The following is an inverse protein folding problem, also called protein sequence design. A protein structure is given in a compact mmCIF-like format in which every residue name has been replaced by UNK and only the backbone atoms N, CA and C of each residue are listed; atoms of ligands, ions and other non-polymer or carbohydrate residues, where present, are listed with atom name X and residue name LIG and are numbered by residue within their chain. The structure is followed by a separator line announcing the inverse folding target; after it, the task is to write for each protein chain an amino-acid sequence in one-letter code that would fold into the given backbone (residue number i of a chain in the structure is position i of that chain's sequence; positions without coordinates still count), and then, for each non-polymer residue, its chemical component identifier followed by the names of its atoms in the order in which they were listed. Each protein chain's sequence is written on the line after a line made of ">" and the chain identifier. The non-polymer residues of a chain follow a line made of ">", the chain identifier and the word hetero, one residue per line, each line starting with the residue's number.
data_IF_498946116140
#
_entry.id   IF_498946116140
#
_cell.length_a   1.000
_cell.length_b   1.000
_cell.length_c   1.000
_cell.angle_alpha   90.00
_cell.angle_beta   90.00
_cell.angle_gamma   90.00
#
_symmetry.space_group_name_H-M   'P 1'
#
loop_
_entity.id
_entity.type
_entity.pdbx_description
1 polymer ?
#
# COMPACT_ATOMS: atom_id res chain seq x y z
N UNK A 1 17.28 11.99 -7.39
CA UNK A 1 17.40 11.67 -8.65
C UNK A 1 16.30 9.84 -8.97
N UNK A 2 16.22 9.70 -9.91
CA UNK A 2 15.42 8.31 -10.70
C UNK A 2 16.63 7.31 -10.51
N UNK A 3 16.47 5.89 -10.11
CA UNK A 3 17.05 4.74 -9.69
C UNK A 3 17.57 4.17 -11.14
N UNK A 4 15.86 4.31 -12.01
CA UNK A 4 16.21 3.67 -13.14
C UNK A 4 15.24 4.48 -13.69
N UNK A 5 15.37 4.37 -15.31
CA UNK A 5 14.50 5.26 -16.03
C UNK A 5 14.22 4.02 -17.22
N UNK A 6 13.26 3.89 -17.70
CA UNK A 6 12.80 3.12 -19.46
C UNK A 6 11.48 3.69 -19.53
N UNK A 7 10.59 3.13 -20.74
CA UNK A 7 9.93 3.03 -21.43
C UNK A 7 8.96 2.04 -21.40
N UNK A 8 7.77 2.36 -21.20
CA UNK A 8 6.97 1.17 -21.34
C UNK A 8 6.01 1.57 -22.75
N UNK A 9 5.58 0.18 -23.18
CA UNK A 9 4.59 0.77 -24.60
C UNK A 9 4.10 -0.07 -24.12
N UNK A 10 2.62 0.65 -24.13
CA UNK A 10 1.02 0.91 -24.27
C UNK A 10 0.68 -0.63 -24.78
N UNK A 11 1.06 -1.04 -25.42
CA UNK A 11 0.37 -2.27 -25.97
C UNK A 11 1.10 -3.62 -25.23
N UNK A 12 2.15 -3.50 -24.83
CA UNK A 12 2.94 -4.51 -23.76
C UNK A 12 2.05 -4.71 -22.71
N UNK A 13 1.56 -3.53 -22.36
CA UNK A 13 0.36 -3.43 -20.85
C UNK A 13 -0.54 -3.79 -21.09
N UNK A 14 -0.81 -3.51 -23.07
CA UNK A 14 -2.64 -3.98 -22.64
C UNK A 14 -2.89 -5.60 -22.83
N UNK A 15 -1.75 -6.27 -23.58
CA UNK A 15 -1.23 -7.73 -23.53
C UNK A 15 -1.44 -8.28 -22.25
N UNK A 16 -0.39 -7.79 -21.51
CA UNK A 16 -0.32 -8.53 -20.08
C UNK A 16 -1.79 -8.05 -19.25
N UNK A 17 -2.64 -7.22 -19.37
CA UNK A 17 -3.75 -7.12 -18.85
C UNK A 17 -5.03 -8.08 -19.66
N UNK A 18 -5.22 -8.08 -21.20
CA UNK A 18 -5.87 -9.19 -21.67
C UNK A 18 -5.79 -10.93 -21.13
N UNK A 19 -3.78 -11.01 -21.17
CA UNK A 19 -3.20 -12.50 -20.59
C UNK A 19 -3.69 -12.35 -18.92
N UNK A 20 -3.72 -11.57 -18.03
CA UNK A 20 -4.52 -11.80 -16.77
C UNK A 20 -6.20 -12.15 -16.86
N UNK A 21 -6.65 -11.05 -17.40
CA UNK A 21 -8.03 -11.43 -17.68
C UNK A 21 -8.19 -12.71 -18.01
N UNK A 22 -7.69 -13.39 -19.30
CA UNK A 22 -7.53 -14.64 -19.73
C UNK A 22 -7.81 -15.86 -19.11
N UNK A 23 -6.43 -15.51 -17.80
CA UNK A 23 -5.93 -16.77 -17.48
C UNK A 23 -7.01 -16.96 -15.84
N UNK A 24 -7.61 -16.09 -15.67
CA UNK A 24 -8.40 -16.24 -14.64
C UNK A 24 -9.99 -16.82 -15.24
N UNK A 25 -9.70 -17.22 -16.21
CA UNK A 25 -11.20 -17.89 -16.95
C UNK A 25 -11.20 -18.93 -17.83
N UNK A 26 -9.78 -19.26 -18.34
CA UNK A 26 -9.55 -19.94 -19.50
C UNK A 26 -9.74 -21.31 -19.19
N UNK A 27 -9.86 -21.70 -17.63
CA UNK A 27 -10.29 -23.21 -17.62
C UNK A 27 -11.44 -23.73 -16.96
N UNK A 28 -12.19 -22.51 -16.65
CA UNK A 28 -13.36 -22.87 -16.35
C UNK A 28 -15.08 -22.28 -17.01
N UNK A 29 -14.53 -20.92 -17.93
CA UNK A 29 -15.57 -20.49 -18.23
C UNK A 29 -14.68 -20.34 -19.97
N UNK A 30 -14.89 -21.42 -21.15
CA UNK A 30 -14.22 -20.89 -22.48
C UNK A 30 -14.89 -19.63 -23.50
N UNK A 31 -16.27 -19.47 -22.91
CA UNK A 31 -17.38 -18.54 -23.46
C UNK A 31 -16.94 -17.07 -23.27
N UNK A 32 -16.07 -16.88 -21.31
CA UNK A 32 -15.16 -15.66 -21.84
C UNK A 32 -13.62 -15.31 -22.30
N UNK A 33 -13.31 -16.42 -22.54
CA UNK A 33 -11.71 -16.67 -23.27
C UNK A 33 -12.11 -16.00 -24.99
N UNK A 34 -12.91 -16.87 -25.86
CA UNK A 34 -12.60 -16.12 -27.25
C UNK A 34 -12.80 -14.83 -27.25
N UNK A 35 -13.12 -14.01 -26.58
CA UNK A 35 -13.09 -12.44 -27.38
C UNK A 35 -11.88 -11.93 -26.79
N UNK A 36 -11.16 -12.69 -25.41
CA UNK A 36 -9.80 -11.74 -25.47
C UNK A 36 -8.48 -11.97 -25.96
N UNK A 37 -8.87 -13.62 -26.41
CA UNK A 37 -8.16 -14.11 -27.75
C UNK A 37 -8.08 -13.24 -28.94
N UNK A 38 -9.28 -12.43 -29.36
CA UNK A 38 -9.53 -11.90 -30.50
C UNK A 38 -8.95 -10.22 -30.39
N UNK A 39 -9.36 -9.97 -29.06
CA UNK A 39 -8.29 -8.35 -28.68
C UNK A 39 -6.78 -8.38 -28.46
N UNK A 40 -6.64 -9.93 -28.14
CA UNK A 40 -4.92 -10.20 -27.93
C UNK A 40 -4.31 -10.15 -29.54
N UNK A 41 -4.72 -10.57 -30.39
CA UNK A 41 -4.84 -10.41 -31.93
C UNK A 41 -4.92 -9.13 -32.72
N UNK A 42 -5.74 -8.72 -32.13
CA UNK A 42 -6.12 -7.32 -32.80
C UNK A 42 -5.16 -6.18 -32.12
N UNK A 43 -4.62 -6.21 -30.81
CA UNK A 43 -3.30 -5.93 -30.31
C UNK A 43 -1.69 -5.80 -31.10
N UNK A 44 -1.64 -7.61 -31.21
CA UNK A 44 -0.47 -7.90 -32.02
C UNK A 44 0.08 -7.05 -33.40
N UNK A 45 -1.37 -7.42 -34.23
CA UNK A 45 -1.31 -6.90 -35.19
C UNK A 45 -1.27 -5.69 -35.47
N UNK A 46 -1.63 -4.84 -34.58
CA UNK A 46 -1.68 -3.34 -35.05
C UNK A 46 -0.47 -2.80 -33.94
N UNK A 47 0.07 -3.31 -33.49
CA UNK A 47 1.39 -3.08 -32.29
C UNK A 47 1.70 -1.84 -32.53
N UNK A 48 1.99 -1.41 -33.70
CA UNK A 48 2.66 -0.04 -33.98
C UNK A 48 2.06 0.97 -34.23
N UNK A 49 0.65 0.89 -33.78
CA UNK A 49 -0.30 1.65 -33.95
C UNK A 49 -0.75 2.75 -33.07
N UNK A 50 -1.32 3.52 -32.87
CA UNK A 50 -2.15 4.14 -31.70
C UNK A 50 -3.71 3.24 -30.92
N UNK A 51 -3.93 3.25 -29.90
CA UNK A 51 -3.07 3.41 -28.86
C UNK A 51 -1.90 2.66 -28.57
N UNK A 52 -1.78 1.55 -29.24
CA UNK A 52 -0.70 0.33 -29.04
C UNK A 52 0.90 1.01 -28.57
N UNK A 53 0.91 1.85 -29.60
CA UNK A 53 2.27 2.27 -29.96
C UNK A 53 3.04 3.20 -29.00
N UNK A 54 2.17 4.13 -28.32
CA UNK A 54 2.00 4.70 -27.57
C UNK A 54 3.07 4.88 -26.27
N UNK A 55 4.21 5.40 -26.05
CA UNK A 55 5.63 4.89 -25.94
C UNK A 55 5.49 6.44 -24.29
N UNK A 56 5.45 5.78 -23.06
CA UNK A 56 4.86 5.83 -21.83
C UNK A 56 6.22 5.78 -20.83
N UNK A 57 6.81 6.99 -20.80
CA UNK A 57 8.54 7.15 -19.65
C UNK A 57 8.12 6.44 -18.56
N UNK A 58 8.87 5.41 -17.76
CA UNK A 58 8.63 5.71 -16.17
C UNK A 58 9.90 5.72 -15.23
N UNK A 59 9.74 6.24 -14.37
CA UNK A 59 10.90 6.21 -13.84
C UNK A 59 10.55 5.98 -11.84
N UNK A 60 11.70 5.05 -11.78
CA UNK A 60 11.68 4.60 -10.09
C UNK A 60 12.01 5.51 -9.14
N UNK A 61 11.87 5.42 -8.24
CA UNK A 61 12.46 6.15 -7.55
C UNK A 61 12.83 5.24 -6.10
N UNK A 62 13.84 5.07 -5.18
CA UNK A 62 13.39 4.69 -3.94
C UNK A 62 12.37 5.23 -2.98
N UNK A 63 11.76 5.05 -1.99
CA UNK A 63 11.72 5.31 -0.98
C UNK A 63 11.70 6.92 -0.83
N UNK A 64 13.06 7.10 -0.33
CA UNK A 64 12.96 8.48 -0.22
C UNK A 64 12.86 9.41 -0.74
N UNK A 65 13.64 9.49 -1.86
CA UNK A 65 13.34 10.41 -2.91
C UNK A 65 11.90 10.49 -3.31
N UNK A 66 11.63 9.36 -3.53
CA UNK A 66 9.88 9.19 -4.27
C UNK A 66 8.85 9.50 -3.24
N UNK A 67 8.94 9.57 -2.32
CA UNK A 67 7.60 10.22 -0.92
C UNK A 67 8.35 11.32 -0.74
N UNK A 68 9.64 12.24 -0.49
CA UNK A 68 9.80 13.47 -0.84
C UNK A 68 9.51 14.36 -1.80
N UNK A 69 9.36 13.81 -3.26
CA UNK A 69 8.29 14.28 -4.07
C UNK A 69 6.95 14.28 -4.07
N UNK A 70 6.42 13.49 -3.60
CA UNK A 70 4.90 12.79 -3.58
C UNK A 70 4.47 14.17 -1.84
N UNK A 71 5.14 13.89 -1.01
CA UNK A 71 4.89 14.93 -0.15
C UNK A 71 3.14 15.96 -0.25
N UNK A 72 3.78 16.82 -0.84
CA UNK A 72 3.50 17.95 -1.14
C UNK A 72 1.61 17.76 -1.73
N UNK A 73 1.68 16.43 -2.62
CA UNK A 73 0.55 16.36 -3.10
C UNK A 73 0.03 14.71 -2.57
N UNK A 74 0.17 14.15 -1.36
CA UNK A 74 0.37 12.82 -1.25
C UNK A 74 -1.06 12.59 -0.89
N UNK A 75 -2.01 13.43 -0.28
CA UNK A 75 -3.54 13.58 0.54
C UNK A 75 -4.31 13.82 -0.86
N UNK A 76 -3.97 14.01 -1.84
CA UNK A 76 -4.96 13.69 -3.23
C UNK A 76 -5.86 12.59 -3.70
N UNK A 77 -6.16 12.53 -4.20
CA UNK A 77 -6.68 10.65 -4.82
C UNK A 77 -6.07 9.75 -4.48
N UNK A 78 -6.30 8.32 -3.69
CA UNK A 78 -5.59 7.38 -3.65
C UNK A 78 -6.05 6.22 -3.84
N UNK A 79 -6.39 5.36 -4.81
CA UNK A 79 -7.55 4.41 -4.02
C UNK A 79 -6.99 3.42 -3.10
N UNK A 80 -5.83 2.76 -2.86
CA UNK A 80 -5.55 2.53 -1.76
C UNK A 80 -5.69 2.96 -0.39
N UNK A 81 -5.65 4.07 -0.20
CA UNK A 81 -6.27 5.00 0.81
C UNK A 81 -7.50 5.28 1.19
N UNK A 82 -8.22 5.36 0.02
CA UNK A 82 -9.64 5.46 -0.12
C UNK A 82 -10.58 3.98 0.52
N UNK A 83 -9.56 2.54 0.31
CA UNK A 83 -10.30 1.45 0.44
C UNK A 83 -9.50 1.17 1.92
N UNK A 84 -8.63 1.55 2.06
CA UNK A 84 -8.01 1.12 3.43
C UNK A 84 -8.69 2.25 4.72
N UNK A 85 -8.71 3.02 4.42
CA UNK A 85 -8.93 4.12 5.56
C UNK A 85 -10.26 3.91 6.52
N UNK A 86 -11.67 3.79 6.27
CA UNK A 86 -12.71 3.36 6.38
C UNK A 86 -12.50 2.26 7.36
N UNK A 87 -11.88 1.23 6.69
CA UNK A 87 -11.37 -0.01 7.59
C UNK A 87 -10.51 -0.15 9.10
N UNK A 88 -9.28 0.94 8.96
CA UNK A 88 -8.32 0.94 9.97
C UNK A 88 -9.04 1.98 10.79
N UNK A 89 -9.78 3.13 10.49
CA UNK A 89 -10.48 3.91 11.40
C UNK A 89 -11.92 3.29 11.99
N UNK A 90 -12.41 1.86 12.06
CA UNK A 90 -13.15 0.71 12.40
C UNK A 90 -12.96 0.42 13.76
N UNK A 91 -11.30 -0.22 13.16
CA UNK A 91 -10.65 -0.97 14.16
C UNK A 91 -9.85 -0.05 15.09
N UNK A 92 -9.88 1.35 15.07
CA UNK A 92 -9.68 1.84 16.18
C UNK A 92 -10.39 2.48 17.13
N UNK A 93 -11.65 1.98 16.40
CA UNK A 93 -12.64 2.86 17.21
C UNK A 93 -13.24 2.06 18.72
N UNK A 94 -12.76 0.73 18.60
CA UNK A 94 -12.89 -0.24 19.24
C UNK A 94 -11.30 -0.92 20.14
N UNK A 95 -10.02 0.02 19.83
CA UNK A 95 -8.61 -0.01 20.14
C UNK A 95 -8.83 0.41 21.50
N UNK A 96 -8.04 -0.04 22.15
CA UNK A 96 -7.40 0.71 23.55
C UNK A 96 -7.40 2.06 23.33
N UNK A 97 -8.01 2.77 24.53
CA UNK A 97 -7.54 4.60 24.32
C UNK A 97 -6.14 4.58 25.43
N UNK A 98 -5.62 6.07 24.77
CA UNK A 98 -4.10 6.21 25.57
C UNK A 98 -3.31 7.03 24.63
N UNK A 99 -1.84 6.10 24.56
CA UNK A 99 -0.78 7.11 23.38
C UNK A 99 -0.69 5.75 22.49
N UNK A 100 -1.47 6.84 21.24
CA UNK A 100 -1.42 6.08 20.23
C UNK A 100 0.62 6.35 19.30
N UNK A 101 0.97 5.92 18.38
CA UNK A 101 2.23 5.72 17.77
C UNK A 101 1.46 5.20 16.34
N UNK A 102 1.49 6.59 15.47
CA UNK A 102 1.50 6.14 13.72
C UNK A 102 3.14 6.33 13.32
N UNK A 103 3.37 4.75 12.76
CA UNK A 103 4.31 4.46 12.62
C UNK A 103 4.72 4.26 10.65
N UNK A 104 5.25 5.06 10.19
CA UNK A 104 6.10 5.24 9.24
C UNK A 104 4.54 6.73 8.76
N UNK A 105 4.21 7.39 9.40
CA UNK A 105 2.51 8.64 9.84
C UNK A 105 2.75 9.06 8.01
N UNK A 106 3.90 8.97 7.62
CA UNK A 106 3.36 10.18 5.96
C UNK A 106 3.36 11.18 6.53
N UNK A 107 2.16 11.65 6.13
CA UNK A 107 1.63 13.11 6.17
C UNK A 107 0.25 13.01 6.97
N UNK A 108 0.40 12.36 7.82
CA UNK A 108 -0.43 12.24 9.63
C UNK A 108 -1.84 11.97 9.56
N UNK A 109 -1.55 11.15 8.01
CA UNK A 109 -3.31 11.00 7.49
C UNK A 109 -4.35 10.10 9.57
N UNK A 110 -3.41 8.99 9.58
CA UNK A 110 -3.87 8.38 11.08
C UNK A 110 -3.62 8.95 12.45
N UNK A 111 -2.56 10.03 12.09
CA UNK A 111 -2.26 10.81 13.44
C UNK A 111 -3.72 11.53 13.82
N UNK A 112 -3.81 12.17 12.41
CA UNK A 112 -5.60 13.02 12.47
C UNK A 112 -6.66 12.28 13.05
N UNK A 113 -6.90 10.81 12.75
CA UNK A 113 -8.09 10.20 13.46
C UNK A 113 -7.76 9.48 14.73
N UNK A 114 -6.55 9.31 14.95
CA UNK A 114 -6.32 9.31 16.53
C UNK A 114 -6.55 10.67 17.45
N UNK A 115 -5.87 12.07 17.20
CA UNK A 115 -5.97 12.75 17.69
C UNK A 115 -7.50 13.09 17.64
N UNK A 116 -8.60 13.04 16.58
CA UNK A 116 -9.56 13.56 16.71
C UNK A 116 -10.63 12.29 17.89
N UNK A 117 -9.64 11.22 18.24
CA UNK A 117 -10.36 10.27 19.12
C UNK A 117 -9.58 10.58 20.40
N UNK A 118 -9.51 12.00 20.64
CA UNK A 118 -8.61 11.95 22.29
C UNK A 118 -6.97 11.44 22.63
N UNK A 119 -6.45 10.46 21.66
CA UNK A 119 -5.38 9.52 22.25
C UNK A 119 -4.10 11.00 22.10
N UNK A 120 -3.05 10.48 22.77
CA UNK A 120 -2.05 11.26 22.96
C UNK A 120 -1.19 10.35 21.69
N UNK A 121 -0.92 11.83 20.49
CA UNK A 121 -0.40 10.90 19.27
C UNK A 121 1.01 11.10 19.28
N UNK A 122 1.84 9.79 19.19
CA UNK A 122 2.98 10.39 18.80
C UNK A 122 3.10 9.63 16.84
N UNK A 123 3.60 10.64 16.47
CA UNK A 123 3.60 10.01 14.92
C UNK A 123 5.15 10.16 14.42
N UNK A 124 5.58 9.00 13.66
CA UNK A 124 7.19 8.54 13.56
C UNK A 124 7.39 8.49 11.88
N UNK A 125 8.60 9.15 11.18
CA UNK A 125 8.50 8.95 9.90
C UNK A 125 9.82 8.93 9.37
N UNK A 126 10.35 8.19 8.82
CA UNK A 126 12.16 8.16 7.82
C UNK A 126 11.90 9.67 7.22
N UNK A 127 10.90 10.06 6.69
CA UNK A 127 11.37 11.14 5.55
C UNK A 127 10.77 12.55 6.05
N UNK A 128 11.35 13.57 6.25
CA UNK A 128 11.22 14.58 7.06
C UNK A 128 10.05 15.90 6.18
N UNK A 129 10.33 15.74 4.58
CA UNK A 129 8.96 16.26 3.83
C UNK A 129 7.99 15.88 4.40
N UNK A 130 7.58 14.49 4.44
CA UNK A 130 6.33 13.74 5.00
C UNK A 130 5.82 14.91 6.31
N UNK A 131 6.75 14.88 7.47
CA UNK A 131 6.54 15.36 8.87
C UNK A 131 6.29 16.66 8.67
N UNK A 132 6.95 17.49 8.38
CA UNK A 132 6.75 19.29 7.84
C UNK A 132 5.35 19.01 7.12
N UNK A 133 4.66 18.23 6.59
CA UNK A 133 2.97 18.26 5.82
C UNK A 133 2.54 17.79 7.52
N UNK A 134 2.68 16.55 8.16
CA UNK A 134 2.09 16.24 8.91
C UNK A 134 2.33 17.45 10.38
N UNK A 135 3.26 17.82 10.73
CA UNK A 135 3.20 18.95 11.93
C UNK A 135 2.17 19.48 11.28
N UNK A 136 2.09 20.50 10.30
CA UNK A 136 1.07 21.57 9.89
C UNK A 136 -0.02 21.04 9.96
N UNK A 137 -0.55 19.85 9.76
CA UNK A 137 -1.54 18.97 9.93
C UNK A 137 -2.14 18.70 11.01
N UNK A 138 -1.29 18.51 11.95
CA UNK A 138 -1.87 17.69 13.09
C UNK A 138 -0.91 18.38 14.30
N UNK A 139 -1.18 19.67 14.85
CA UNK A 139 0.01 20.64 15.40
C UNK A 139 0.16 19.82 17.15
N UNK A 140 -1.03 19.13 17.77
CA UNK A 140 -1.23 18.35 18.68
C UNK A 140 -0.48 17.70 18.87
N UNK A 141 -0.36 16.59 17.78
CA UNK A 141 0.53 15.64 17.87
C UNK A 141 2.18 15.67 17.83
N UNK A 142 2.76 14.78 18.21
CA UNK A 142 4.27 14.71 18.54
C UNK A 142 4.87 13.98 17.48
N UNK A 143 5.75 14.81 16.41
CA UNK A 143 6.55 13.78 15.49
C UNK A 143 7.97 13.56 15.24
N UNK A 144 8.58 13.02 15.30
CA UNK A 144 9.82 11.98 15.33
C UNK A 144 10.41 11.73 14.18
N UNK A 145 11.22 12.16 13.73
CA UNK A 145 11.92 11.52 12.47
C UNK A 145 12.46 10.15 13.16
N UNK A 146 12.55 9.38 12.34
CA UNK A 146 12.83 7.89 12.69
C UNK A 146 12.36 6.80 11.76
N UNK A 147 13.35 5.69 11.85
CA UNK A 147 12.95 4.49 11.27
C UNK A 147 12.32 3.32 11.44
N UNK A 148 11.42 2.27 10.93
CA UNK A 148 10.74 1.38 11.20
C UNK A 148 11.47 0.31 11.81
N UNK A 149 12.65 -0.13 11.63
CA UNK A 149 13.78 -0.95 12.08
C UNK A 149 14.36 -0.20 13.42
N UNK A 150 14.12 0.79 13.75
CA UNK A 150 14.15 1.48 14.89
C UNK A 150 14.06 2.63 15.51
N UNK A 151 12.45 2.75 16.29
CA UNK A 151 11.84 3.57 16.57
C UNK A 151 12.59 4.12 17.64
N UNK A 152 12.28 5.66 17.90
CA UNK A 152 12.66 6.24 18.55
C UNK A 152 11.99 6.38 19.82
N UNK A 153 11.48 5.45 20.45
CA UNK A 153 10.57 5.98 21.47
C UNK A 153 11.02 4.33 22.82
N UNK A 154 10.44 4.72 23.82
CA UNK A 154 10.72 3.34 24.80
C UNK A 154 9.99 2.17 25.07
N UNK A 155 10.57 1.20 25.28
CA UNK A 155 9.73 -0.80 25.40
C UNK A 155 8.62 0.06 26.40
N UNK A 156 7.02 -0.88 25.58
CA UNK A 156 6.16 -0.43 26.46
C UNK A 156 5.17 0.59 26.83
N UNK A 157 5.68 1.76 26.03
CA UNK A 157 5.36 2.92 25.92
C UNK A 157 3.78 3.57 25.25
N UNK A 158 3.68 2.31 24.25
CA UNK A 158 1.88 3.24 23.18
C UNK A 158 1.09 1.98 23.57
N UNK A 159 -0.19 2.11 23.63
CA UNK A 159 -1.55 1.47 23.70
C UNK A 159 -1.68 0.61 22.15
N UNK A 160 -1.61 1.55 21.29
CA UNK A 160 -2.16 1.24 20.00
C UNK A 160 -1.13 1.71 18.76
N UNK A 161 -0.53 0.88 18.09
CA UNK A 161 0.03 1.40 16.61
C UNK A 161 -0.45 1.08 15.65
N UNK A 162 -0.48 2.29 14.87
CA UNK A 162 -0.78 2.04 13.14
C UNK A 162 0.33 1.94 12.83
N UNK A 163 -0.24 1.43 11.28
CA UNK A 163 1.39 1.10 10.66
C UNK A 163 0.80 1.07 9.00
N UNK A 164 0.61 1.85 7.99
CA UNK A 164 -0.27 1.94 7.11
C UNK A 164 0.46 1.87 5.76
N UNK A 165 0.95 0.80 4.77
CA UNK A 165 0.69 1.20 3.57
C UNK A 165 2.15 1.48 3.14
N UNK A 166 3.17 0.71 4.48
CA UNK A 166 4.93 1.18 4.80
C UNK A 166 5.75 -0.51 4.22
N UNK A 167 4.92 -1.38 4.76
CA UNK A 167 6.03 -2.53 5.08
C UNK A 167 5.98 -3.00 3.58
N UNK A 168 5.76 -2.85 2.48
CA UNK A 168 5.79 -3.06 1.23
C UNK A 168 7.19 -2.11 0.74
N UNK A 169 7.58 -1.57 1.58
CA UNK A 169 9.49 -0.80 1.09
C UNK A 169 10.02 -1.09 2.02
N UNK A 170 9.88 -2.22 3.09
CA UNK A 170 10.71 -2.78 3.85
C UNK A 170 11.19 -3.81 3.45
N UNK A 171 12.43 -4.45 2.91
CA UNK A 171 13.21 -5.93 2.62
C UNK A 171 12.78 -6.82 3.87
N UNK A 172 12.81 -6.74 4.87
CA UNK A 172 13.00 -7.64 5.88
C UNK A 172 11.43 -7.03 6.75
N UNK A 173 10.16 -8.30 7.20
CA UNK A 173 9.49 -7.26 7.96
C UNK A 173 9.71 -8.02 9.49
N UNK A 174 10.56 -8.79 10.03
CA UNK A 174 10.92 -9.10 11.51
C UNK A 174 11.61 -7.78 11.97
N UNK A 175 12.63 -7.43 11.60
CA UNK A 175 13.07 -6.23 12.33
C UNK A 175 12.22 -5.82 12.70
N UNK A 176 11.33 -4.97 11.81
CA UNK A 176 10.31 -4.24 11.92
C UNK A 176 9.55 -4.53 13.08
N UNK A 177 8.65 -5.47 12.98
CA UNK A 177 7.46 -6.20 13.40
C UNK A 177 7.82 -6.44 14.64
N UNK A 178 9.37 -6.87 14.90
CA UNK A 178 9.86 -6.98 16.55
C UNK A 178 10.11 -5.66 16.95
N UNK A 179 10.46 -4.24 16.18
CA UNK A 179 10.79 -3.18 16.67
C UNK A 179 9.42 -2.84 17.34
N UNK A 180 7.79 -2.31 16.79
CA UNK A 180 6.71 -2.32 16.77
C UNK A 180 6.03 -3.39 17.60
N UNK A 181 6.15 -4.35 18.42
CA UNK A 181 6.32 -5.06 19.45
C UNK A 181 6.90 -4.84 20.75
N UNK A 182 8.28 -4.01 20.35
CA UNK A 182 9.27 -3.76 21.84
C UNK A 182 8.08 -2.58 22.33
N UNK A 183 7.79 -1.44 21.61
CA UNK A 183 7.19 -0.48 21.60
C UNK A 183 5.95 -0.37 22.35
N UNK A 184 5.13 -1.12 21.98
CA UNK A 184 3.30 -1.55 22.44
C UNK A 184 3.45 -2.11 24.09
N UNK A 185 2.77 -1.95 24.60
CA UNK A 185 2.58 -2.33 25.48
C UNK A 185 1.75 -3.89 25.84
N UNK A 186 1.97 -4.63 26.53
CA UNK A 186 1.73 -5.83 26.77
C UNK A 186 -0.15 -5.59 26.95
N UNK A 187 -1.04 -6.32 26.56
CA UNK A 187 -2.20 -6.22 25.60
C UNK A 187 -2.93 -5.04 24.88
N UNK A 188 -1.78 -3.92 24.22
CA UNK A 188 -1.34 -3.53 23.36
C UNK A 188 -2.27 -4.06 22.03
N UNK A 189 -2.55 -2.79 20.82
CA UNK A 189 -2.84 -3.24 19.74
C UNK A 189 -2.08 -2.76 18.45
N UNK A 190 -1.85 -3.53 17.30
CA UNK A 190 -1.18 -2.99 16.34
C UNK A 190 -2.14 -3.08 15.58
N UNK A 191 -2.44 -1.95 14.36
CA UNK A 191 -3.87 -2.06 13.32
C UNK A 191 -1.78 -1.56 12.08
N UNK A 192 -2.63 -2.42 11.21
CA UNK A 192 -1.03 -2.58 10.18
C UNK A 192 -2.18 -2.73 8.78
N UNK A 193 -1.79 -1.63 7.57
CA UNK A 193 -2.65 -2.58 6.90
C UNK A 193 -1.23 -2.39 5.31
N UNK A 194 -1.23 -3.18 4.38
CA UNK A 194 -0.24 -3.26 3.40
C UNK A 194 -0.87 -3.56 2.19
N UNK A 195 -0.15 -3.42 0.73
CA UNK A 195 -0.55 -3.71 -0.67
C UNK A 195 -0.78 -5.53 -0.67
N UNK A 196 -1.32 -6.17 -0.80
CA UNK A 196 -1.80 -7.49 -1.39
C UNK A 196 -0.92 -7.75 -2.30
N UNK A 197 -0.25 -9.65 -1.66
CA UNK A 197 1.13 -9.84 -2.58
C UNK A 197 0.28 -10.21 -3.98
N UNK A 198 -0.60 -10.46 -4.10
CA UNK A 198 -1.62 -11.20 -5.35
C UNK A 198 -1.20 -9.38 -6.22
N UNK A 199 -1.68 -8.53 -5.81
CA UNK A 199 -1.29 -7.31 -6.29
C UNK A 199 0.21 -6.69 -6.65
N UNK A 200 1.12 -6.80 -5.65
CA UNK A 200 2.00 -6.60 -6.37
C UNK A 200 2.86 -7.99 -7.31
N UNK A 201 2.43 -9.01 -7.21
CA UNK A 201 3.33 -9.64 -7.99
C UNK A 201 2.84 -9.62 -9.37
N UNK A 202 1.70 -9.12 -9.26
CA UNK A 202 0.63 -8.79 -11.04
C UNK A 202 1.39 -7.16 -11.74
N UNK A 203 2.60 -6.85 -11.04
CA UNK A 203 3.13 -6.01 -11.90
C UNK A 203 2.46 -3.84 -10.52
N UNK A 204 1.95 -4.49 -9.57
CA UNK A 204 1.74 -2.90 -8.42
C UNK A 204 2.41 -2.24 -8.16
N UNK A 205 3.09 -1.09 -8.68
CA UNK A 205 3.41 0.18 -7.93
C UNK A 205 3.30 0.96 -7.26
N UNK A 206 3.90 1.96 -6.51
CA UNK A 206 3.36 2.96 -5.72
C UNK A 206 3.28 4.06 -6.92
N UNK A 207 2.58 4.44 -7.64
CA UNK A 207 3.05 5.46 -8.84
C UNK A 207 2.52 6.78 -7.93
N UNK A 208 2.54 8.38 -8.73
CA UNK A 208 2.13 9.45 -8.01
C UNK A 208 2.86 10.05 -8.81
N UNK A 209 1.91 11.04 -8.69
CA UNK A 209 1.74 12.65 -9.74
C UNK A 209 3.25 13.27 -9.21
N UNK A 210 3.81 13.43 -10.95
CA UNK A 210 4.99 13.42 -11.29
C UNK A 210 4.61 15.26 -12.03
N UNK A 211 5.56 15.74 -11.19
CA UNK A 211 5.89 17.64 -11.22
C UNK A 211 5.42 17.47 -13.06
N UNK A 212 6.43 16.93 -14.02
CA UNK A 212 5.75 16.78 -15.32
C UNK A 212 5.35 15.55 -16.04
N UNK A 213 4.40 15.90 -16.72
CA UNK A 213 3.98 14.39 -17.30
C UNK A 213 5.11 13.50 -18.67
N UNK A 214 5.67 14.52 -18.98
CA UNK A 214 6.47 14.70 -20.25
C UNK A 214 7.58 14.29 -19.73
N UNK A 215 8.25 13.70 -18.28
CA UNK A 215 9.27 13.00 -17.36
C UNK A 215 9.00 11.63 -17.18
N UNK A 216 7.45 11.38 -17.32
CA UNK A 216 7.07 10.05 -17.42
C UNK A 216 6.39 10.11 -16.17
N UNK A 217 5.69 8.88 -15.68
CA UNK A 217 4.81 8.56 -14.56
C UNK A 217 6.08 7.96 -13.10
N UNK A 218 6.21 8.72 -12.50
CA UNK A 218 7.41 7.96 -11.22
C UNK A 218 6.45 7.23 -10.41
N UNK A 219 7.09 6.50 -9.89
CA UNK A 219 6.42 5.68 -9.65
C UNK A 219 7.75 4.72 -8.18
N UNK A 220 7.58 4.21 -7.00
CA UNK A 220 8.31 3.71 -6.13
C UNK A 220 8.06 1.90 -6.36
N UNK A 221 8.95 0.97 -6.04
CA UNK A 221 8.42 -0.17 -5.80
C UNK A 221 8.19 -0.54 -5.29
N UNK A 222 7.04 -1.63 -5.04
CA UNK A 222 6.22 -2.67 -4.07
C UNK A 222 6.68 -3.45 -3.65
N UNK A 223 7.86 -3.85 -2.49
CA UNK A 223 8.43 -5.28 -2.86
C UNK A 223 7.13 -6.27 -2.04
N UNK A 224 7.34 -7.35 -3.05
CA UNK A 224 6.06 -8.64 -2.47
C UNK A 224 6.70 -9.02 -1.18
N UNK A 225 5.81 -9.40 -0.33
CA UNK A 225 5.50 -10.16 1.23
C UNK A 225 4.81 -11.22 0.78
N UNK A 226 4.48 -12.33 1.30
CA UNK A 226 3.71 -13.31 1.37
C UNK A 226 3.04 -12.97 2.73
N UNK A 227 2.02 -13.62 2.62
CA UNK A 227 0.49 -13.41 3.56
C UNK A 227 1.02 -14.52 4.61
N UNK A 228 1.53 -15.36 4.52
CA UNK A 228 2.83 -16.09 5.35
C UNK A 228 4.03 -15.56 6.01
N UNK A 229 4.77 -14.47 5.29
CA UNK A 229 5.46 -14.16 5.22
C UNK A 229 5.52 -13.11 7.07
N UNK A 230 4.20 -12.19 6.81
CA UNK A 230 3.75 -11.55 7.80
C UNK A 230 3.43 -12.33 8.96
N UNK A 231 2.55 -13.72 8.76
CA UNK A 231 2.05 -14.09 9.89
C UNK A 231 2.99 -15.20 10.88
N UNK A 232 4.34 -15.25 9.94
CA UNK A 232 5.57 -15.61 10.61
C UNK A 232 6.28 -14.84 11.11
N UNK A 233 5.88 -14.01 11.19
CA UNK A 233 6.85 -12.06 11.24
C UNK A 233 5.77 -11.48 12.84
N UNK A 234 4.85 -12.07 12.78
CA UNK A 234 3.90 -11.50 13.38
C UNK A 234 4.23 -12.65 14.98
N UNK A 235 4.57 -13.73 14.82
CA UNK A 235 4.56 -14.69 15.49
C UNK A 235 5.73 -14.75 15.99
N UNK A 236 6.88 -14.22 15.11
CA UNK A 236 8.26 -13.94 15.81
C UNK A 236 7.94 -12.91 16.89
N UNK A 237 7.61 -11.74 16.64
CA UNK A 237 7.32 -10.58 17.73
C UNK A 237 6.36 -10.76 18.42
N UNK A 238 5.68 -12.23 19.32
CA UNK A 238 4.51 -12.20 19.56
C UNK A 238 3.69 -11.43 19.56
N UNK A 239 3.11 -10.82 18.52
CA UNK A 239 2.08 -10.58 18.07
C UNK A 239 0.85 -11.53 17.59
N UNK A 240 -0.22 -11.80 18.45
CA UNK A 240 -1.33 -12.70 18.16
C UNK A 240 -2.57 -11.72 17.11
N UNK A 241 -2.96 -12.52 16.34
CA UNK A 241 -3.70 -11.98 14.83
C UNK A 241 -4.79 -11.81 15.85
N UNK A 242 -5.83 -10.74 15.86
CA UNK A 242 -7.25 -10.96 16.27
C UNK A 242 -8.04 -11.04 15.02
N UNK A 243 -7.61 -10.10 13.93
CA UNK A 243 -8.45 -9.96 12.18
C UNK A 243 -7.60 -10.02 11.51
N UNK A 244 -7.95 -10.56 10.58
CA UNK A 244 -6.85 -10.03 8.92
C UNK A 244 -8.75 -9.88 8.04
N UNK A 245 -8.47 -8.68 7.16
CA UNK A 245 -9.17 -8.42 5.87
C UNK A 245 -8.26 -8.02 5.22
N UNK A 246 -8.79 -8.62 3.92
CA UNK A 246 -8.25 -8.70 2.55
C UNK A 246 -9.52 -8.07 1.45
N UNK A 247 -9.02 -6.66 1.18
CA UNK A 247 -10.40 -5.56 0.59
C UNK A 247 -9.72 -6.13 -1.11
N UNK A 248 -11.23 -6.28 -1.74
CA UNK A 248 -10.67 -6.57 -3.00
C UNK A 248 -10.93 -5.11 -3.68
N UNK A 249 -10.32 -5.39 -5.05
CA UNK A 249 -10.71 -4.00 -6.26
C UNK A 249 -12.08 -4.04 -6.36
N UNK A 250 -12.87 -3.04 -5.86
CA UNK A 250 -14.02 -2.76 -6.39
C UNK A 250 -13.67 -1.75 -7.14
N UNK A 251 -15.98 -2.09 -8.21
CA UNK A 251 -15.97 -0.94 -9.21
C UNK A 251 -15.36 0.41 -9.42
N UNK A 252 -15.17 1.16 -8.12
CA UNK A 252 -14.86 2.75 -7.52
C UNK A 252 -13.51 2.94 -8.17
N UNK A 253 -12.34 1.52 -8.13
CA UNK A 253 -11.04 1.69 -8.34
C UNK A 253 -10.49 1.62 -9.89
N UNK A 254 -11.57 0.95 -10.63
CA UNK A 254 -10.82 -0.01 -11.91
C UNK A 254 -11.09 1.00 -12.53
N UNK A 255 -11.81 2.29 -13.06
CA UNK A 255 -11.68 3.78 -13.34
C UNK A 255 -10.19 4.79 -13.53
N UNK A 256 -9.18 4.76 -12.70
CA UNK A 256 -8.17 5.11 -11.82
C UNK A 256 -7.03 3.78 -13.08
N UNK A 257 -7.57 2.70 -13.14
CA UNK A 257 -6.36 2.03 -13.77
C UNK A 257 -6.50 2.12 -15.09
N UNK A 258 -4.67 2.47 -15.35
CA UNK A 258 -4.29 3.02 -16.83
C UNK A 258 -5.05 1.99 -18.21
N UNK A 259 -5.38 0.66 -17.71
CA UNK A 259 -6.12 -0.15 -18.64
C UNK A 259 -7.20 0.22 -19.14
N UNK A 260 -8.21 0.55 -18.07
CA UNK A 260 -9.32 0.87 -18.01
C UNK A 260 -10.33 1.81 -19.57
N UNK A 261 -9.47 3.21 -19.67
CA UNK A 261 -10.10 3.83 -20.74
C UNK A 261 -9.93 3.21 -22.14
N UNK A 262 -8.88 1.83 -22.35
CA UNK A 262 -8.79 1.15 -23.14
C UNK A 262 -9.40 -0.11 -23.35
N UNK A 263 -9.34 -0.78 -22.57
CA UNK A 263 -9.93 -2.60 -22.01
C UNK A 263 -10.55 -2.62 -21.15
N UNK A 264 -12.08 -1.54 -20.97
CA UNK A 264 -12.61 -1.93 -19.93
C UNK A 264 -13.32 -3.23 -19.50
N UNK A 265 -13.95 -3.71 -20.29
CA UNK A 265 -13.99 -5.28 -20.02
C UNK A 265 -12.77 -6.25 -19.63
N UNK A 266 -11.69 -6.36 -20.43
CA UNK A 266 -10.57 -7.27 -20.07
C UNK A 266 -9.85 -6.19 -18.04
N UNK A 267 -9.77 -5.18 -18.12
CA UNK A 267 -9.94 -4.40 -16.87
C UNK A 267 -10.46 -4.54 -15.94
N UNK A 268 -11.88 -4.81 -15.97
CA UNK A 268 -12.48 -5.55 -15.28
C UNK A 268 -12.57 -7.39 -14.81
N UNK A 269 -12.48 -8.03 -16.17
CA UNK A 269 -12.50 -9.27 -16.01
C UNK A 269 -10.68 -9.43 -15.27
N UNK A 270 -9.56 -8.86 -15.58
CA UNK A 270 -8.57 -8.99 -14.88
C UNK A 270 -8.46 -8.53 -13.53
N UNK A 271 -9.22 -7.73 -12.99
CA UNK A 271 -8.80 -6.90 -11.47
C UNK A 271 -10.02 -6.80 -11.09
N UNK A 272 -11.42 -6.67 -10.52
CA UNK A 272 -12.78 -6.85 -10.57
C UNK A 272 -12.41 -8.06 -9.79
N UNK A 273 -12.81 -8.09 -8.03
CA UNK A 273 -12.84 -8.52 -6.97
C UNK A 273 -11.52 -9.42 -6.52
N UNK A 274 -10.34 -9.16 -7.07
CA UNK A 274 -8.87 -9.75 -6.35
C UNK A 274 -8.48 -8.83 -5.12
N UNK A 275 -7.95 -9.58 -4.64
CA UNK A 275 -7.27 -8.96 -3.17
C UNK A 275 -6.76 -7.91 -3.84
N UNK A 276 -6.70 -6.76 -3.39
CA UNK A 276 -5.94 -5.03 -3.24
C UNK A 276 -5.12 -4.78 -2.33
N UNK A 277 -5.94 -5.03 -1.08
CA UNK A 277 -5.03 -4.73 0.40
C UNK A 277 -4.90 -5.86 1.56
N UNK A 278 -4.19 -5.62 2.33
CA UNK A 278 -4.36 -6.65 3.67
C UNK A 278 -4.00 -5.83 4.58
N UNK A 279 -4.97 -6.03 5.48
CA UNK A 279 -5.32 -4.99 7.12
C UNK A 279 -5.47 -6.23 8.16
N UNK A 280 -4.54 -6.32 8.73
CA UNK A 280 -4.49 -6.73 10.00
C UNK A 280 -5.00 -6.10 11.23
N UNK A 281 -5.41 -6.71 12.22
CA UNK A 281 -5.85 -6.21 13.43
C UNK A 281 -4.81 -7.46 14.82
N UNK A 282 -3.96 -6.73 15.17
CA UNK A 282 -2.94 -7.78 16.20
C UNK A 282 -2.81 -7.48 17.69
N UNK A 283 -2.53 -7.96 18.61
CA UNK A 283 -2.37 -7.62 20.02
C UNK A 283 -1.19 -7.93 20.19
N UNK A 284 -0.40 -7.37 21.10
CA UNK A 284 0.89 -8.12 22.07
C UNK A 284 0.70 -8.66 22.98
N UNK A 285 0.97 -10.08 22.78
CA UNK A 285 0.76 -10.97 24.11
C UNK A 285 1.17 -10.33 25.34
N UNK A 286 -0.02 -10.51 26.41
CA UNK A 286 0.83 -10.82 27.86
C UNK A 286 1.67 -11.46 27.81
N UNK A 287 3.09 -10.69 28.96
CA UNK A 287 3.71 -12.16 29.05
C UNK A 287 3.55 -12.90 29.81
N UNK A 288 2.68 -14.36 29.72
CA UNK A 288 2.30 -15.40 30.77
C UNK A 288 2.97 -15.19 31.68
N UNK A 289 2.28 -14.49 33.32
CA UNK A 289 2.87 -14.70 34.17
C UNK A 289 2.84 -15.89 34.62
N UNK A 290 4.22 -16.52 34.24
CA UNK A 290 4.96 -18.09 35.18
C UNK A 290 5.12 -18.15 36.75
#
# INVERSE_FOLDING_TARGET
>A
MPRRTHTLLAGEYFLAVEGLAMIRTCLTDPSATAPRVEEIRGIVERFDEFPNSLAIPMSEHDVEDGYTRWAPTYDGPNPAIETEQPIVHAMLDDAPRGTALDAACGTGRHAAALAERGYRVIGVDAIDAMLAVAREKVPTAEFRLGRLEQLPLDDASVDVVTCALALTHVPELEPVLREIARVVRPGGQVILSDIHPFATMTGGIAGFPGADITQGIPYVVNLTHQVGDYVAAFRAAGLSILDCIEPRVGEAVLPVLPSYAVLPEATRQAFLDTPYLLIWRLEREGSAVG
#
